data_IF_827935561214
#
_entry.id   IF_827935561214
#
_cell.length_a   1.000
_cell.length_b   1.000
_cell.length_c   1.000
_cell.angle_alpha   90.00
_cell.angle_beta   90.00
_cell.angle_gamma   90.00
#
_symmetry.space_group_name_H-M   'P 1'
#
loop_
_entity.id
_entity.type
_entity.pdbx_description
1 polymer ?
#
# COMPACT_ATOMS: atom_id res chain seq x y z
N UNK A 1 -4.85 -6.26 -2.01
CA UNK A 1 -5.73 -6.62 -0.64
C UNK A 1 -7.14 -7.38 -1.61
N UNK A 2 -7.94 -8.03 -0.72
CA UNK A 2 -9.13 -8.77 -1.28
C UNK A 2 -10.23 -7.32 -1.64
N UNK A 3 -11.38 -7.44 -2.22
CA UNK A 3 -12.33 -7.20 -2.62
C UNK A 3 -13.45 -6.67 -2.03
N UNK A 4 -13.57 -7.97 -0.92
CA UNK A 4 -14.22 -7.50 0.68
C UNK A 4 -13.56 -6.45 1.63
N UNK A 5 -12.44 -6.65 1.56
CA UNK A 5 -11.76 -5.83 2.65
C UNK A 5 -11.93 -4.38 2.60
N UNK A 6 -11.82 -3.75 0.95
CA UNK A 6 -11.66 -2.46 0.54
C UNK A 6 -13.43 -2.14 0.33
N UNK A 7 -14.64 -2.67 0.00
CA UNK A 7 -15.53 -2.51 0.61
C UNK A 7 -15.80 -1.85 1.81
N UNK A 8 -15.36 -3.11 2.63
CA UNK A 8 -15.78 -2.97 4.36
C UNK A 8 -15.14 -1.48 4.64
N UNK A 9 -14.28 -1.06 4.14
CA UNK A 9 -13.20 0.17 4.52
C UNK A 9 -14.19 1.51 3.82
N UNK A 10 -14.61 0.98 2.83
CA UNK A 10 -15.45 2.74 2.04
C UNK A 10 -16.81 2.54 2.61
N UNK A 11 -17.54 1.59 3.33
CA UNK A 11 -18.36 1.21 4.01
C UNK A 11 -18.24 1.87 5.65
N UNK A 12 -17.39 2.35 5.45
CA UNK A 12 -16.92 2.64 7.06
C UNK A 12 -16.55 4.55 7.04
N UNK A 13 -16.51 4.99 6.02
CA UNK A 13 -16.10 6.15 5.59
C UNK A 13 -14.75 5.98 4.90
N UNK A 14 -13.97 5.62 4.99
CA UNK A 14 -12.61 5.54 4.31
C UNK A 14 -12.31 5.61 2.99
N UNK A 15 -11.29 6.22 2.22
CA UNK A 15 -11.32 6.04 0.73
C UNK A 15 -10.31 4.56 0.95
N UNK A 16 -10.68 3.66 -0.09
CA UNK A 16 -9.94 2.32 -0.35
C UNK A 16 -9.63 2.08 -1.29
N UNK A 17 -8.55 1.66 -1.98
CA UNK A 17 -8.03 1.66 -3.27
C UNK A 17 -7.15 0.31 -3.50
N UNK A 18 -7.96 -0.20 -4.64
CA UNK A 18 -6.84 -1.71 -4.93
C UNK A 18 -5.52 -1.37 -6.22
N UNK A 19 -4.79 -2.10 -5.86
CA UNK A 19 -3.62 -1.59 -6.63
C UNK A 19 -4.11 -1.90 -8.11
N UNK A 20 -4.81 -2.87 -8.29
CA UNK A 20 -5.42 -3.14 -9.89
C UNK A 20 -6.24 -1.85 -10.22
N UNK A 21 -7.20 -1.28 -9.51
CA UNK A 21 -7.97 -0.27 -9.75
C UNK A 21 -7.50 1.23 -9.76
N UNK A 22 -5.97 1.43 -9.45
CA UNK A 22 -5.33 2.09 -9.73
C UNK A 22 -4.13 2.15 -10.86
N UNK A 23 -3.81 1.28 -11.30
CA UNK A 23 -2.86 0.69 -12.99
C UNK A 23 -1.88 0.20 -12.51
N UNK A 24 -1.51 -0.53 -10.76
CA UNK A 24 -0.33 -0.72 -10.69
C UNK A 24 -0.21 -2.20 -9.92
N UNK A 25 -1.13 -3.57 -10.80
CA UNK A 25 -1.54 -4.24 -11.17
C UNK A 25 -0.22 -5.30 -11.44
N UNK A 26 0.01 -6.37 -10.59
CA UNK A 26 2.06 -6.53 -10.63
C UNK A 26 2.81 -5.49 -11.05
N UNK A 27 2.60 -4.48 -10.71
CA UNK A 27 3.69 -3.45 -10.02
C UNK A 27 4.92 -3.89 -9.42
N UNK A 28 6.21 -3.65 -9.46
CA UNK A 28 6.96 -3.59 -8.48
C UNK A 28 6.87 -3.05 -6.88
N UNK A 29 7.74 -3.88 -6.21
CA UNK A 29 6.78 -3.47 -4.55
C UNK A 29 7.92 -1.81 -4.43
N UNK A 30 8.80 -1.17 -5.07
CA UNK A 30 9.41 0.04 -4.86
C UNK A 30 8.07 1.04 -5.28
N UNK A 31 7.77 0.67 -6.69
CA UNK A 31 6.68 1.34 -7.05
C UNK A 31 5.43 1.45 -6.85
N UNK A 32 4.77 0.05 -5.41
CA UNK A 32 3.65 0.22 -5.04
C UNK A 32 3.57 1.02 -3.88
N UNK A 33 4.95 0.81 -3.16
CA UNK A 33 5.70 1.67 -2.01
C UNK A 33 5.58 3.01 -1.86
N UNK A 34 6.75 3.93 -3.27
CA UNK A 34 6.39 5.37 -3.91
C UNK A 34 4.84 5.96 -3.73
N UNK A 35 4.35 5.07 -4.45
CA UNK A 35 2.71 5.32 -5.12
C UNK A 35 1.92 6.15 -3.52
N UNK A 36 2.19 4.80 -2.78
CA UNK A 36 1.53 4.99 -1.23
C UNK A 36 1.87 6.21 -0.58
N UNK A 37 2.95 6.33 -0.64
CA UNK A 37 3.88 7.27 0.38
C UNK A 37 3.79 8.77 -0.42
N UNK A 38 3.87 9.15 -1.66
CA UNK A 38 3.89 10.05 -2.52
C UNK A 38 2.15 11.08 -2.04
N UNK A 39 1.44 10.27 -2.30
CA UNK A 39 0.23 10.13 -1.78
C UNK A 39 -0.66 10.17 0.09
N UNK A 40 0.32 9.98 0.72
CA UNK A 40 -0.20 9.45 2.27
C UNK A 40 -0.96 8.60 2.48
N UNK A 41 -0.61 7.72 1.24
CA UNK A 41 -1.62 6.29 1.44
C UNK A 41 -0.96 5.16 2.52
N UNK A 42 -2.04 4.50 3.47
CA UNK A 42 -1.40 3.49 3.98
C UNK A 42 -1.74 2.20 2.95
N UNK A 43 -0.36 1.64 2.80
CA UNK A 43 -0.32 0.53 2.09
C UNK A 43 -0.71 -0.58 3.14
N UNK A 44 -1.88 -1.82 2.86
CA UNK A 44 -2.34 -2.67 3.60
C UNK A 44 -2.20 -4.45 2.41
N UNK A 45 -0.97 -4.98 3.04
CA UNK A 45 -0.49 -5.91 2.38
C UNK A 45 0.07 -7.14 3.34
N UNK A 46 -0.18 -8.53 2.88
CA UNK A 46 0.34 -9.89 3.53
C UNK A 46 1.91 -10.10 2.71
N UNK A 47 2.05 -9.55 1.51
CA UNK A 47 3.29 -9.61 1.42
C UNK A 47 4.69 -9.36 2.32
N UNK A 48 5.36 -10.49 2.62
CA UNK A 48 6.72 -10.52 3.63
C UNK A 48 7.60 -9.82 3.01
N UNK A 49 8.27 -8.95 1.53
CA UNK A 49 9.15 -8.27 1.34
C UNK A 49 9.17 -6.92 1.31
N UNK A 50 7.76 -6.62 1.57
CA UNK A 50 7.63 -5.42 2.28
C UNK A 50 8.54 -4.60 3.41
N UNK A 51 8.31 -6.10 4.39
CA UNK A 51 9.36 -5.38 5.80
C UNK A 51 10.23 -5.01 4.98
N UNK A 52 11.64 -5.84 4.31
CA UNK A 52 12.75 -5.35 4.00
C UNK A 52 12.36 -3.86 3.28
N UNK A 53 12.22 -3.67 2.02
CA UNK A 53 12.02 -3.04 1.25
C UNK A 53 11.14 -1.57 2.46
N UNK A 54 10.48 -1.43 3.84
CA UNK A 54 10.59 -0.58 4.25
C UNK A 54 11.11 -0.16 5.87
N UNK A 55 12.16 -1.22 5.60
CA UNK A 55 13.68 -0.58 6.54
C UNK A 55 14.68 -0.28 5.68
N UNK A 56 14.56 -0.58 4.37
CA UNK A 56 15.45 0.16 3.37
C UNK A 56 14.57 1.59 2.93
N UNK A 57 13.83 1.73 3.06
CA UNK A 57 13.00 3.37 2.18
C UNK A 57 13.32 4.04 3.75
N UNK A 58 13.09 3.86 4.59
CA UNK A 58 12.73 4.19 6.10
C UNK A 58 13.66 3.93 7.05
N UNK A 59 14.99 3.40 6.27
CA UNK A 59 16.03 3.66 7.87
C UNK A 59 16.49 5.04 7.76
N UNK A 60 16.46 5.00 9.01
CA UNK A 60 17.01 6.70 9.31
C UNK A 60 15.73 7.83 9.44
N UNK A 61 14.58 7.89 9.18
CA UNK A 61 13.98 8.50 8.84
C UNK A 61 11.93 8.23 9.89
N UNK A 62 12.17 6.95 10.61
CA UNK A 62 11.36 6.87 11.72
C UNK A 62 11.92 7.23 12.77
N UNK A 63 11.07 8.17 13.33
CA UNK A 63 12.12 8.72 15.17
C UNK A 63 10.40 8.25 15.87
#
# INVERSE_FOLDING_TARGET
MPTSLAWFLRGRGYEARRLAGVGLRGAEDETVAEYAADRGLILVTLDKDFGLLYRRLYEGKIT
#
